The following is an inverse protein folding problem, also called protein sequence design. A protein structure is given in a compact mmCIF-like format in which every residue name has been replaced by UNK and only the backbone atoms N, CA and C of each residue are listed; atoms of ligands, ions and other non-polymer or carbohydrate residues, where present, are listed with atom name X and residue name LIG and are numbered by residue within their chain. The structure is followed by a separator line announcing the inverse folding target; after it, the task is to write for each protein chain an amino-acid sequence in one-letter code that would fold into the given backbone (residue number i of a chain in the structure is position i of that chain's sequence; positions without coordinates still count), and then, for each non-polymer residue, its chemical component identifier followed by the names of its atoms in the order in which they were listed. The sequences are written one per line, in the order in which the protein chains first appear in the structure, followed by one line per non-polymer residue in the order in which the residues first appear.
data_IF_149231443421
#
_entry.id   IF_149231443421
#
_cell.length_a   1.000
_cell.length_b   1.000
_cell.length_c   1.000
_cell.angle_alpha   90.00
_cell.angle_beta   90.00
_cell.angle_gamma   90.00
#
_symmetry.space_group_name_H-M   'P 1'
#
loop_
_entity.id
_entity.type
_entity.pdbx_description
1 polymer ?
#
# COMPACT_ATOMS: atom_id res chain seq x y z
N UNK A 1 6.14 5.54 25.71
CA UNK A 1 4.78 6.19 25.52
C UNK A 1 4.75 6.98 24.24
N UNK A 2 3.58 6.37 23.35
CA UNK A 2 3.12 7.28 22.16
C UNK A 2 2.55 8.86 22.09
N UNK A 3 3.88 9.86 21.83
CA UNK A 3 3.67 11.07 21.90
C UNK A 3 2.26 11.46 20.81
N UNK A 4 1.62 12.58 21.99
CA UNK A 4 0.21 12.69 20.79
C UNK A 4 0.51 14.38 20.10
N UNK A 5 0.37 14.72 19.28
CA UNK A 5 0.13 16.19 18.76
C UNK A 5 -1.11 16.78 17.98
N UNK A 6 -0.73 17.97 18.26
CA UNK A 6 -1.86 18.59 17.52
C UNK A 6 -1.89 19.14 16.41
N UNK A 7 -2.20 18.89 15.05
CA UNK A 7 -1.48 19.07 13.63
C UNK A 7 -2.88 20.50 13.03
N UNK A 8 -1.76 21.21 11.62
CA UNK A 8 -2.27 21.92 11.98
C UNK A 8 -3.96 22.30 11.25
N UNK A 9 -3.89 20.96 10.22
CA UNK A 9 -5.38 20.72 10.02
C UNK A 9 -6.80 20.52 11.25
N UNK A 10 -6.15 20.62 12.57
CA UNK A 10 -6.97 20.30 13.45
C UNK A 10 -7.38 18.76 13.79
N UNK A 11 -6.52 17.71 12.97
CA UNK A 11 -6.38 16.51 13.31
C UNK A 11 -5.44 16.15 14.85
N UNK A 12 -5.72 15.39 15.77
CA UNK A 12 -4.39 14.38 16.41
C UNK A 12 -3.87 13.78 16.00
N UNK A 13 -2.94 13.37 15.96
CA UNK A 13 -1.40 12.68 15.27
C UNK A 13 -0.47 12.46 16.01
N UNK A 14 -0.25 11.06 15.84
CA UNK A 14 1.17 10.17 16.45
C UNK A 14 2.29 9.78 15.12
N UNK A 15 3.03 10.54 14.93
CA UNK A 15 4.53 10.34 14.12
C UNK A 15 5.21 9.40 14.62
N UNK A 16 5.84 8.71 13.81
CA UNK A 16 7.10 8.00 13.49
C UNK A 16 6.47 6.94 14.43
N UNK A 17 5.38 6.12 14.58
CA UNK A 17 4.95 5.17 15.07
C UNK A 17 5.59 3.41 14.39
N UNK A 18 6.30 3.01 15.03
CA UNK A 18 7.41 1.49 15.10
C UNK A 18 6.41 0.93 15.15
N UNK A 19 6.08 0.49 13.48
CA UNK A 19 6.08 -1.02 13.30
C UNK A 19 6.24 -2.24 13.30
N UNK A 20 7.85 -2.41 13.42
CA UNK A 20 7.72 -3.80 14.11
C UNK A 20 8.88 -4.09 15.51
N UNK A 21 9.13 -4.91 15.90
CA UNK A 21 9.43 -5.62 17.19
C UNK A 21 11.35 -4.72 17.20
N UNK A 22 11.99 -5.13 18.11
CA UNK A 22 13.13 -4.66 18.76
C UNK A 22 14.02 -4.17 17.51
N UNK A 23 14.47 -3.19 17.32
CA UNK A 23 15.53 -2.18 16.92
C UNK A 23 15.04 -2.23 15.56
N UNK A 24 13.89 -1.21 15.15
CA UNK A 24 13.22 -0.78 13.52
C UNK A 24 14.18 -0.04 13.06
N UNK A 25 14.13 -0.39 11.75
CA UNK A 25 14.69 0.72 10.76
C UNK A 25 13.82 1.87 10.54
N UNK A 26 14.49 3.37 10.90
CA UNK A 26 13.53 4.62 10.92
C UNK A 26 12.22 4.74 9.87
N UNK A 27 12.99 4.29 9.02
CA UNK A 27 11.60 4.19 8.28
C UNK A 27 10.40 2.56 7.97
N UNK A 28 10.45 1.93 9.12
CA UNK A 28 9.67 1.31 9.81
C UNK A 28 8.81 1.46 10.83
N UNK A 29 8.39 2.68 10.38
CA UNK A 29 7.11 3.29 11.01
C UNK A 29 6.42 4.16 10.33
N UNK A 30 5.36 4.60 11.61
CA UNK A 30 3.71 4.90 10.31
C UNK A 30 3.09 6.26 11.17
N UNK A 31 2.86 7.07 10.70
CA UNK A 31 1.21 7.90 11.48
C UNK A 31 0.25 8.08 11.22
N UNK A 32 -0.42 8.04 12.21
CA UNK A 32 -1.97 8.08 12.58
C UNK A 32 -2.83 9.36 12.94
N UNK A 33 -3.58 9.74 12.56
CA UNK A 33 -4.28 10.54 11.68
C UNK A 33 -5.73 10.58 12.93
N UNK A 34 -6.47 11.04 13.55
CA UNK A 34 -7.85 10.81 13.88
C UNK A 34 -8.40 12.55 14.39
N UNK A 35 -9.80 12.38 13.91
CA UNK A 35 -10.60 13.31 14.34
C UNK A 35 -10.35 13.28 15.74
N UNK A 36 -10.46 15.08 15.96
CA UNK A 36 -10.25 15.38 17.32
C UNK A 36 -11.55 15.16 18.39
N UNK A 37 -12.84 14.54 17.97
CA UNK A 37 -14.18 14.21 18.37
C UNK A 37 -14.12 12.45 17.76
N UNK A 38 -13.83 11.79 18.57
CA UNK A 38 -14.35 10.28 18.09
C UNK A 38 -15.51 10.11 18.73
N UNK A 39 -16.78 10.09 18.17
CA UNK A 39 -17.83 10.16 18.68
C UNK A 39 -17.78 8.39 19.84
N UNK A 40 -18.43 8.46 21.29
CA UNK A 40 -18.11 6.66 21.65
C UNK A 40 -19.08 6.20 21.19
N UNK A 41 -17.43 4.51 21.22
CA UNK A 41 -18.03 3.59 19.77
C UNK A 41 -18.07 3.46 18.63
N UNK A 42 -17.60 4.89 17.64
CA UNK A 42 -17.67 4.98 16.34
C UNK A 42 -16.90 3.71 15.65
N UNK A 43 -15.91 3.30 16.01
CA UNK A 43 -15.04 1.94 15.51
C UNK A 43 -15.20 2.71 13.94
N UNK A 44 -14.22 3.36 13.54
CA UNK A 44 -14.10 4.62 12.57
C UNK A 44 -13.21 3.40 11.20
N UNK A 45 -13.81 2.99 10.23
CA UNK A 45 -13.30 3.23 9.13
C UNK A 45 -11.72 3.43 8.73
N UNK A 46 -10.54 2.78 8.50
CA UNK A 46 -8.89 3.06 8.07
C UNK A 46 -8.59 3.64 7.12
N UNK A 47 -7.98 4.14 6.79
CA UNK A 47 -7.57 4.49 5.47
C UNK A 47 -6.01 4.78 5.75
N UNK A 48 -5.20 3.54 4.58
CA UNK A 48 -3.66 3.57 5.01
C UNK A 48 -3.12 3.58 3.20
N UNK A 49 -2.24 4.48 3.89
CA UNK A 49 -1.66 5.36 2.28
C UNK A 49 -0.27 4.71 2.52
N UNK A 50 0.22 4.18 1.48
CA UNK A 50 1.60 3.71 1.75
C UNK A 50 2.26 4.42 -0.19
N UNK A 51 3.25 5.32 0.25
CA UNK A 51 3.64 5.93 -0.43
C UNK A 51 4.47 5.53 -1.28
N UNK A 52 5.04 6.27 -2.83
CA UNK A 52 5.06 6.43 -4.19
C UNK A 52 6.80 6.73 -3.77
N UNK A 53 7.58 7.05 -5.25
CA UNK A 53 9.09 7.45 -5.46
C UNK A 53 9.60 5.89 -5.79
N UNK A 54 9.50 5.43 -6.77
CA UNK A 54 10.20 4.09 -7.38
C UNK A 54 11.25 3.12 -5.91
N UNK A 55 10.51 2.91 -5.24
CA UNK A 55 11.08 1.96 -4.24
C UNK A 55 12.41 2.75 -3.45
N UNK A 56 12.77 3.69 -4.21
CA UNK A 56 13.95 4.25 -3.90
C UNK A 56 14.27 5.56 -2.89
N UNK A 57 12.88 6.31 -2.86
CA UNK A 57 12.77 7.83 -2.02
C UNK A 57 11.54 7.55 -1.76
N UNK A 58 10.87 8.98 -0.95
CA UNK A 58 9.61 9.34 -0.56
C UNK A 58 10.18 9.16 0.84
N UNK A 59 8.63 9.69 1.57
CA UNK A 59 8.61 9.62 2.81
C UNK A 59 6.93 9.47 2.89
N UNK A 60 6.40 9.26 4.21
CA UNK A 60 5.33 8.98 4.96
C UNK A 60 4.78 10.96 4.88
N UNK A 61 5.60 11.86 5.19
CA UNK A 61 4.60 13.28 5.25
C UNK A 61 6.13 14.12 3.64
N UNK A 62 6.28 13.52 3.16
CA UNK A 62 7.28 14.19 1.90
C UNK A 62 6.64 14.64 0.48
N UNK A 63 6.68 15.90 0.42
CA UNK A 63 6.30 16.37 -0.90
C UNK A 63 4.75 15.76 -0.98
N UNK A 64 4.07 15.41 -2.55
CA UNK A 64 2.88 14.85 -2.92
C UNK A 64 1.96 14.01 -1.59
N UNK A 65 2.74 13.63 -0.70
CA UNK A 65 1.86 12.66 0.53
C UNK A 65 1.48 13.77 1.69
N UNK A 66 2.16 14.55 1.60
CA UNK A 66 1.87 15.96 2.76
C UNK A 66 0.77 15.88 3.59
N UNK A 67 0.35 15.22 4.67
CA UNK A 67 -1.07 15.70 5.18
C UNK A 67 -2.03 14.85 4.73
N UNK A 68 -2.16 13.82 3.91
CA UNK A 68 -3.06 12.87 3.46
C UNK A 68 -3.65 11.83 3.90
N UNK A 69 -2.99 11.71 5.75
CA UNK A 69 -3.51 11.39 6.75
C UNK A 69 -4.72 12.10 7.04
N UNK A 70 -4.46 13.29 7.28
CA UNK A 70 -5.52 14.55 7.45
C UNK A 70 -6.72 14.44 6.98
N UNK A 71 -6.44 14.29 5.31
CA UNK A 71 -7.02 14.40 4.13
C UNK A 71 -8.09 13.11 4.25
N UNK A 72 -7.97 11.94 5.13
CA UNK A 72 -9.07 11.16 5.38
C UNK A 72 -9.68 11.11 6.07
N UNK A 73 -8.88 11.56 7.31
CA UNK A 73 -9.84 12.37 8.80
C UNK A 73 -10.71 13.28 8.13
N UNK A 74 -10.43 14.29 7.03
CA UNK A 74 -11.55 15.33 6.78
C UNK A 74 -12.31 14.57 5.93
N UNK A 75 -12.21 13.20 5.32
CA UNK A 75 -13.43 12.33 4.67
C UNK A 75 -14.06 11.77 5.66
N UNK A 76 -13.56 11.58 6.87
CA UNK A 76 -14.68 11.15 7.94
C UNK A 76 -14.30 9.35 8.27
N UNK A 77 -12.49 8.98 8.20
CA UNK A 77 -11.79 7.87 8.69
C UNK A 77 -11.10 8.48 9.22
N UNK A 78 -10.31 6.98 10.06
CA UNK A 78 -8.89 6.96 10.73
C UNK A 78 -8.11 7.47 9.24
N UNK A 79 -7.18 8.13 9.64
CA UNK A 79 -5.95 8.07 8.30
C UNK A 79 -4.52 7.49 8.75
N UNK A 80 -4.03 7.00 8.41
CA UNK A 80 -2.70 6.34 8.63
C UNK A 80 -1.76 6.56 7.11
N UNK A 81 -0.39 6.64 6.98
CA UNK A 81 0.71 6.93 6.55
C UNK A 81 1.37 6.42 6.60
N UNK A 82 1.98 5.46 5.90
CA UNK A 82 3.59 4.00 6.28
C UNK A 82 4.67 4.50 5.26
N UNK A 83 5.41 4.66 6.05
CA UNK A 83 7.25 4.17 5.36
C UNK A 83 7.37 2.62 5.64
N UNK A 84 8.38 2.84 4.46
CA UNK A 84 9.09 1.28 4.14
C UNK A 84 10.34 1.78 3.69
N UNK A 85 11.39 0.66 4.08
CA UNK A 85 12.79 0.61 3.81
C UNK A 85 13.25 0.65 2.43
N UNK A 86 14.06 1.89 2.00
CA UNK A 86 14.19 1.93 0.57
C UNK A 86 15.32 1.47 -0.35
N UNK A 87 15.01 0.97 -1.43
CA UNK A 87 16.40 0.78 -2.11
C UNK A 87 17.45 1.53 -2.24
N UNK A 88 18.91 1.65 -2.71
CA UNK A 88 19.42 0.43 -2.34
C UNK A 88 19.84 -0.61 -1.38
N UNK A 89 19.14 0.14 -0.02
CA UNK A 89 19.53 -0.70 0.91
C UNK A 89 18.89 -2.21 1.24
N UNK A 90 17.56 -2.39 0.80
CA UNK A 90 17.11 -3.66 0.53
C UNK A 90 16.71 -3.65 -0.50
N UNK A 91 16.21 -5.22 -1.38
CA UNK A 91 15.84 -5.11 -2.66
C UNK A 91 14.11 -6.31 -2.57
N UNK A 92 13.29 -5.93 -3.04
CA UNK A 92 12.01 -6.85 -3.00
C UNK A 92 12.56 -8.22 -2.84
N UNK A 93 12.11 -8.93 -1.86
CA UNK A 93 10.59 -8.29 -1.64
C UNK A 93 10.44 -7.74 -0.25
N UNK A 94 11.47 -7.31 0.50
CA UNK A 94 11.64 -6.54 1.69
C UNK A 94 11.00 -5.44 1.61
N UNK A 95 10.66 -4.65 0.68
CA UNK A 95 9.65 -3.81 0.91
C UNK A 95 7.91 -3.85 1.12
N UNK A 96 7.59 -5.07 0.49
CA UNK A 96 6.48 -5.96 0.47
C UNK A 96 6.36 -6.46 1.98
N UNK A 97 7.24 -6.80 2.49
CA UNK A 97 7.41 -7.15 4.29
C UNK A 97 7.22 -6.41 5.00
N UNK A 98 8.30 -5.11 4.85
CA UNK A 98 7.44 -3.81 5.63
C UNK A 98 6.04 -3.11 5.43
N UNK A 99 5.58 -3.26 4.43
CA UNK A 99 4.03 -3.24 4.48
C UNK A 99 2.58 -4.16 5.06
N UNK A 100 3.79 -5.38 4.53
CA UNK A 100 3.00 -6.76 5.46
C UNK A 100 3.00 -6.49 6.96
N UNK A 101 4.18 -6.09 7.66
CA UNK A 101 4.13 -6.02 8.75
C UNK A 101 3.22 -4.73 9.22
N UNK A 102 3.25 -3.74 8.49
CA UNK A 102 2.40 -2.65 9.45
C UNK A 102 1.18 -2.60 9.12
N UNK A 103 0.45 -3.22 8.22
CA UNK A 103 -0.92 -4.07 7.77
C UNK A 103 -1.31 -4.64 9.06
N UNK A 104 -0.38 -5.78 9.77
CA UNK A 104 -0.30 -6.91 10.72
C UNK A 104 -0.52 -6.06 12.04
N UNK A 105 0.34 -4.93 12.17
CA UNK A 105 0.36 -4.07 13.39
C UNK A 105 -0.93 -3.35 13.43
N UNK A 106 -1.46 -2.89 12.53
CA UNK A 106 -2.92 -1.75 12.54
C UNK A 106 -4.05 -2.74 12.99
N UNK A 107 -3.98 -4.01 12.11
CA UNK A 107 -4.97 -4.55 12.29
C UNK A 107 -4.78 -5.04 14.00
N UNK A 108 -3.92 -5.22 15.07
CA UNK A 108 -3.54 -5.64 16.41
C UNK A 108 -3.74 -4.26 16.96
N UNK A 109 -3.83 -3.11 16.37
CA UNK A 109 -3.38 -1.47 17.63
C UNK A 109 -4.59 -0.68 16.76
N UNK A 110 -4.99 -0.39 16.05
CA UNK A 110 -5.88 0.64 15.65
C UNK A 110 -7.22 0.49 16.43
N UNK A 111 -7.84 0.15 17.13
CA UNK A 111 -8.65 -0.22 17.55
C UNK A 111 -8.29 1.10 19.37
N UNK A 112 -7.42 0.93 19.40
CA UNK A 112 -6.36 2.22 20.55
C UNK A 112 -6.79 3.49 19.68
N UNK A 113 -6.87 3.92 18.66
CA UNK A 113 -6.45 4.78 18.14
C UNK A 113 -8.39 5.34 17.66
N UNK A 114 -9.33 4.58 17.92
CA UNK A 114 -10.60 4.18 17.41
C UNK A 114 -11.18 3.83 16.06
N UNK A 115 -10.69 3.53 15.59
CA UNK A 115 -10.85 2.38 14.52
C UNK A 115 -10.81 0.59 14.62
N UNK A 116 -12.09 0.74 13.61
CA UNK A 116 -12.71 -0.84 13.58
C UNK A 116 -11.49 -1.47 12.70
N UNK A 117 -10.54 -2.71 13.67
CA UNK A 117 -9.79 -3.87 12.96
C UNK A 117 -9.87 -4.38 11.58
N UNK A 118 -11.57 -4.38 11.76
CA UNK A 118 -12.02 -5.32 10.47
C UNK A 118 -12.48 -4.31 9.58
N UNK A 119 -12.20 -2.90 9.58
CA UNK A 119 -12.62 -1.97 8.53
C UNK A 119 -11.12 -1.33 7.80
N UNK A 120 -10.07 -1.45 7.13
CA UNK A 120 -9.33 -0.94 6.69
C UNK A 120 -9.46 -0.94 5.32
N UNK A 121 -9.22 0.31 4.37
CA UNK A 121 -8.75 0.15 3.06
C UNK A 121 -7.28 0.79 2.59
N UNK A 122 -6.89 0.24 1.58
CA UNK A 122 -5.72 0.79 1.51
C UNK A 122 -5.28 1.28 0.23
N UNK A 123 -4.55 2.34 0.20
CA UNK A 123 -4.21 3.39 -0.86
C UNK A 123 -2.96 3.16 -1.01
N UNK A 124 -2.37 2.97 -2.54
CA UNK A 124 -1.08 3.16 -2.50
C UNK A 124 -0.84 4.04 -4.04
N UNK A 125 0.17 5.06 -3.69
CA UNK A 125 1.05 5.71 -5.08
C UNK A 125 2.05 4.75 -5.52
N UNK A 126 1.64 5.19 -6.93
CA UNK A 126 2.93 4.26 -7.60
C UNK A 126 3.51 3.45 -7.10
N UNK A 127 5.04 3.45 -6.77
CA UNK A 127 5.60 2.21 -6.47
C UNK A 127 4.99 1.52 -4.77
N UNK A 128 4.03 2.15 -4.05
CA UNK A 128 3.33 2.13 -2.91
C UNK A 128 2.09 1.06 -3.96
N UNK A 129 1.32 1.55 -4.60
CA UNK A 129 0.45 0.33 -5.20
C UNK A 129 0.74 -0.30 -5.44
N UNK A 130 2.11 -0.89 -6.29
CA UNK A 130 2.78 -1.79 -6.27
C UNK A 130 3.12 -2.60 -4.70
N UNK A 131 3.52 -2.24 -4.02
CA UNK A 131 3.56 -3.10 -2.76
C UNK A 131 2.14 -3.60 -1.64
N UNK A 132 1.27 -2.50 -2.39
CA UNK A 132 0.02 -2.96 -1.98
C UNK A 132 -1.04 -3.93 -2.47
N UNK A 133 -0.60 -4.09 -3.61
CA UNK A 133 -1.24 -5.12 -4.35
C UNK A 133 -0.64 -6.39 -4.48
N UNK A 134 0.76 -5.78 -4.37
CA UNK A 134 1.47 -7.74 -3.48
C UNK A 134 1.08 -8.03 -2.30
N UNK A 135 0.96 -7.35 -1.09
CA UNK A 135 0.24 -8.08 0.10
C UNK A 135 -1.17 -8.77 -0.11
N UNK A 136 -1.93 -7.84 -1.12
CA UNK A 136 -3.01 -8.60 -1.60
C UNK A 136 -3.47 -9.79 -2.72
N UNK A 137 -2.19 -9.41 -3.46
CA UNK A 137 -1.85 -11.13 -4.36
C UNK A 137 -1.54 -12.06 -3.67
N UNK A 138 -0.94 -11.89 -2.78
CA UNK A 138 0.11 -13.49 -2.46
C UNK A 138 -0.37 -13.34 -0.37
N UNK A 139 -1.48 -14.00 -0.10
CA UNK A 139 -1.73 -14.02 1.65
C UNK A 139 -0.33 -14.58 2.58
N UNK A 140 0.10 -14.90 1.48
CA UNK A 140 1.80 -15.52 2.38
C UNK A 140 2.72 -14.49 3.07
N UNK A 141 2.66 -13.05 2.65
CA UNK A 141 3.09 -11.98 3.16
C UNK A 141 2.68 -12.00 4.98
N UNK A 142 1.54 -11.79 4.85
CA UNK A 142 0.73 -11.47 6.09
C UNK A 142 1.09 -12.48 7.13
N UNK A 143 0.70 -13.83 6.59
CA UNK A 143 1.28 -15.29 7.34
C UNK A 143 2.46 -15.09 8.01
N UNK A 144 3.55 -14.71 6.88
CA UNK A 144 5.33 -14.41 7.74
C UNK A 144 5.32 -13.38 8.56
N UNK A 145 4.17 -11.99 8.42
CA UNK A 145 4.35 -10.97 9.14
C UNK A 145 3.42 -11.31 10.56
N UNK A 146 3.14 -13.00 11.12
CA UNK A 146 2.45 -13.62 11.98
C UNK A 146 0.84 -13.40 12.04
N UNK A 147 0.18 -12.76 10.77
CA UNK A 147 -1.35 -12.58 10.43
C UNK A 147 -1.47 -14.01 10.46
N UNK A 148 -2.76 -14.70 11.52
CA UNK A 148 -3.50 -15.77 11.31
C UNK A 148 -4.81 -15.41 10.46
N UNK A 149 -5.69 -14.73 10.67
CA UNK A 149 -6.54 -14.32 9.76
C UNK A 149 -6.49 -13.52 8.39
N UNK A 150 -7.51 -14.56 7.78
CA UNK A 150 -7.31 -14.24 5.79
C UNK A 150 -6.98 -12.52 6.30
N UNK A 151 -6.46 -11.84 4.53
CA UNK A 151 -6.43 -10.09 4.99
C UNK A 151 -7.79 -9.64 4.72
N UNK A 152 -8.32 -10.54 3.80
CA UNK A 152 -9.76 -10.27 3.24
C UNK A 152 -10.98 -9.82 4.37
N UNK A 153 -10.81 -10.66 5.31
CA UNK A 153 -11.78 -10.79 6.27
C UNK A 153 -11.25 -9.11 7.21
N UNK A 154 -10.71 -8.51 7.19
CA UNK A 154 -10.47 -7.21 7.58
C UNK A 154 -10.31 -6.02 6.66
N UNK A 155 -9.61 -6.32 5.60
CA UNK A 155 -8.83 -5.10 4.20
C UNK A 155 -10.66 -5.48 3.90
N UNK A 156 -11.29 -4.32 3.02
CA UNK A 156 -12.69 -4.29 2.35
C UNK A 156 -12.36 -3.69 1.04
N UNK A 157 -11.25 -2.97 0.45
CA UNK A 157 -10.64 -2.74 -0.51
C UNK A 157 -9.44 -2.08 -0.65
N UNK A 158 -8.88 -2.20 -2.01
CA UNK A 158 -7.79 -1.10 -2.29
C UNK A 158 -8.06 -0.14 -3.45
N UNK A 159 -7.10 0.69 -3.48
CA UNK A 159 -7.11 2.23 -4.19
C UNK A 159 -5.40 1.61 -4.84
N UNK A 160 -5.29 1.78 -6.35
CA UNK A 160 -3.75 2.06 -6.84
C UNK A 160 -4.27 3.10 -7.34
N UNK A 161 -3.38 4.25 -7.16
CA UNK A 161 -2.89 5.18 -7.65
C UNK A 161 -1.86 5.96 -8.93
N UNK A 162 -1.62 6.17 -10.58
CA UNK A 162 -0.73 5.70 -10.72
C UNK A 162 0.23 5.11 -10.93
N UNK A 163 -0.06 3.25 -10.48
CA UNK A 163 0.14 2.23 -9.84
C UNK A 163 1.42 1.75 -10.87
N UNK A 164 2.27 0.79 -10.21
CA UNK A 164 3.29 -0.01 -11.16
C UNK A 164 3.20 -1.14 -10.81
N UNK A 165 2.59 -2.51 -11.99
CA UNK A 165 1.87 -3.43 -11.79
C UNK A 165 2.81 -4.16 -12.91
N UNK A 166 3.20 -4.32 -13.78
CA UNK A 166 4.69 -5.29 -14.89
C UNK A 166 5.75 -4.69 -14.49
N UNK A 167 6.96 -4.85 -13.69
CA UNK A 167 7.81 -5.15 -13.84
C UNK A 167 8.71 -5.17 -14.49
N UNK A 168 8.44 -6.16 -15.11
CA UNK A 168 8.83 -6.21 -16.64
C UNK A 168 9.02 -5.42 -17.72
N UNK A 169 7.70 -4.98 -18.03
CA UNK A 169 7.41 -3.49 -18.80
C UNK A 169 8.24 -2.52 -18.00
N UNK A 170 7.89 -2.52 -16.98
CA UNK A 170 8.90 -1.15 -16.57
C UNK A 170 10.41 -0.87 -16.33
N UNK A 171 10.77 -2.36 -16.67
CA UNK A 171 12.45 -2.86 -16.98
C UNK A 171 12.86 -2.11 -18.61
N UNK A 172 11.56 -2.47 -19.67
CA UNK A 172 11.83 -2.25 -20.92
C UNK A 172 11.45 -1.06 -21.20
N UNK A 173 10.75 -0.27 -20.45
CA UNK A 173 10.96 1.09 -21.08
C UNK A 173 12.12 1.67 -21.44
N UNK A 174 12.17 2.91 -21.87
CA UNK A 174 13.30 4.04 -22.27
C UNK A 174 13.99 4.39 -20.55
N UNK A 175 15.20 4.65 -21.40
CA UNK A 175 16.59 5.02 -20.31
C UNK A 175 16.23 4.75 -19.16
N UNK A 176 15.14 5.50 -18.32
CA UNK A 176 14.72 5.35 -17.24
C UNK A 176 14.16 3.96 -16.28
N UNK A 177 13.77 3.48 -17.26
CA UNK A 177 13.40 1.77 -16.94
C UNK A 177 14.57 1.00 -16.24
N UNK A 178 15.54 0.73 -16.29
CA UNK A 178 16.81 -0.23 -15.73
C UNK A 178 17.12 0.54 -14.32
N UNK A 179 16.90 1.98 -14.57
CA UNK A 179 17.42 2.93 -13.44
C UNK A 179 16.72 2.66 -12.12
N UNK A 180 15.37 3.19 -12.47
CA UNK A 180 14.25 2.51 -11.55
C UNK A 180 14.25 1.21 -11.22
N UNK A 181 14.47 0.54 -11.72
CA UNK A 181 14.20 -1.35 -11.59
C UNK A 181 15.33 -2.06 -11.14
N UNK A 182 16.16 -1.86 -11.46
CA UNK A 182 17.71 -2.38 -10.68
C UNK A 182 17.59 -2.15 -9.49
N UNK A 183 17.58 -1.14 -8.99
CA UNK A 183 18.15 -0.87 -7.10
C UNK A 183 17.05 -1.75 -6.59
N UNK A 184 15.90 -1.56 -6.85
CA UNK A 184 14.99 -2.57 -6.21
C UNK A 184 14.49 -4.07 -6.38
N UNK A 185 15.16 -4.21 -7.73
CA UNK A 185 14.45 -5.95 -8.22
C UNK A 185 15.66 -6.46 -9.04
N UNK A 186 16.97 -6.33 -8.92
CA UNK A 186 18.01 -6.66 -9.24
C UNK A 186 17.66 -6.88 -11.03
N UNK A 187 19.11 -7.18 -11.29
CA UNK A 187 19.31 -6.84 -13.10
C UNK A 187 18.01 -8.35 -13.95
N UNK A 188 18.16 -9.38 -13.44
CA UNK A 188 17.31 -11.05 -13.79
C UNK A 188 15.90 -10.91 -14.18
N UNK A 189 15.81 -10.83 -15.65
CA UNK A 189 14.12 -10.88 -16.05
C UNK A 189 13.46 -11.66 -15.08
N UNK A 190 13.76 -13.02 -14.74
CA UNK A 190 12.94 -13.64 -13.27
C UNK A 190 12.96 -13.04 -12.30
N UNK A 191 13.72 -12.10 -11.40
CA UNK A 191 13.15 -11.13 -10.36
C UNK A 191 11.95 -10.41 -10.64
N UNK A 192 12.49 -9.96 -12.11
CA UNK A 192 10.98 -8.84 -12.59
C UNK A 192 9.68 -9.42 -12.84
N UNK A 193 9.97 -10.83 -13.11
CA UNK A 193 8.72 -11.18 -13.43
C UNK A 193 8.06 -12.09 -12.00
N UNK A 194 8.61 -12.29 -11.14
CA UNK A 194 8.32 -12.75 -9.91
C UNK A 194 7.55 -11.04 -9.10
N UNK A 195 8.09 -9.93 -9.51
CA UNK A 195 8.10 -8.98 -8.25
C UNK A 195 6.48 -8.58 -9.64
N UNK A 196 6.61 -8.61 -10.59
CA UNK A 196 5.21 -8.23 -11.40
C UNK A 196 3.85 -9.18 -10.77
N UNK A 197 2.91 -8.24 -10.83
CA UNK A 197 1.50 -8.85 -10.31
C UNK A 197 0.76 -10.04 -10.44
N UNK A 198 0.71 -9.55 -11.89
CA UNK A 198 -0.11 -10.97 -12.76
C UNK A 198 1.16 -12.46 -12.35
N UNK A 199 1.65 -12.37 -12.59
CA UNK A 199 2.72 -14.00 -12.11
C UNK A 199 2.18 -14.61 -11.22
N UNK A 200 1.98 -13.41 -10.02
CA UNK A 200 2.08 -13.70 -8.03
C UNK A 200 0.31 -14.40 -8.35
N UNK A 201 -1.07 -13.47 -9.27
CA UNK A 201 -1.91 -13.72 -9.24
C UNK A 201 -2.20 -15.06 -9.59
N UNK A 202 -1.61 -15.60 -10.91
CA UNK A 202 -1.54 -16.68 -11.49
C UNK A 202 -0.82 -17.75 -10.78
N UNK A 203 0.37 -17.90 -10.19
CA UNK A 203 0.53 -18.82 -9.57
C UNK A 203 -0.31 -18.85 -8.03
N UNK A 204 -0.66 -17.88 -7.57
CA UNK A 204 -1.33 -17.55 -6.28
C UNK A 204 -3.32 -18.39 -6.47
N UNK A 205 -3.51 -18.40 -8.11
CA UNK A 205 -4.43 -18.68 -8.38
C UNK A 205 -5.75 -18.03 -7.34
N UNK A 206 -7.23 -18.69 -7.34
CA UNK A 206 -8.57 -18.20 -6.58
C UNK A 206 -8.01 -18.17 -4.97
N UNK A 207 -6.84 -18.15 -4.31
CA UNK A 207 -6.74 -17.92 -3.19
C UNK A 207 -6.59 -16.77 -2.50
N UNK A 208 -5.82 -15.88 -3.88
CA UNK A 208 -5.40 -14.28 -4.03
C UNK A 208 -6.72 -13.47 -3.61
N UNK A 209 -6.42 -12.87 -2.50
CA UNK A 209 -7.50 -12.34 -2.07
C UNK A 209 -7.78 -10.51 -3.47
N UNK A 210 -6.97 -10.47 -4.40
CA UNK A 210 -7.05 -9.54 -5.21
C UNK A 210 -8.11 -10.13 -6.58
N UNK A 211 -8.57 -11.51 -6.28
CA UNK A 211 -9.17 -12.57 -7.28
C UNK A 211 -10.86 -11.95 -6.78
N UNK A 212 -10.77 -11.31 -5.67
CA UNK A 212 -12.45 -10.93 -5.31
C UNK A 212 -12.58 -9.81 -4.24
N UNK A 213 -11.47 -8.74 -3.77
CA UNK A 213 -11.47 -7.45 -2.79
C UNK A 213 -11.86 -6.75 -4.24
N UNK A 214 -12.80 -5.62 -3.84
CA UNK A 214 -13.12 -4.60 -4.37
C UNK A 214 -12.08 -3.72 -4.70
N UNK A 215 -11.73 -3.21 -5.82
CA UNK A 215 -10.35 -2.04 -6.55
C UNK A 215 -10.79 -1.32 -7.32
N UNK A 216 -10.57 0.32 -6.92
CA UNK A 216 -10.31 1.30 -7.58
C UNK A 216 -9.04 1.51 -8.43
N UNK A 217 -8.63 1.53 -9.63
CA UNK A 217 -7.25 2.01 -10.08
C UNK A 217 -7.77 3.47 -10.66
N UNK A 218 -7.09 4.14 -10.11
CA UNK A 218 -6.81 5.52 -10.55
C UNK A 218 -5.71 6.18 -11.48
N UNK A 219 -5.39 6.48 -12.34
CA UNK A 219 -4.49 6.99 -13.41
C UNK A 219 -4.66 8.14 -13.83
N UNK A 220 -3.55 9.28 -13.66
CA UNK A 220 -3.38 10.70 -15.05
C UNK A 220 -3.55 10.40 -15.92
N UNK A 221 -4.25 11.29 -16.85
CA UNK A 221 -4.17 11.49 -18.63
C UNK A 221 -2.78 11.39 -18.99
N UNK A 222 -1.48 11.98 -18.66
CA UNK A 222 -0.49 12.09 -19.07
C UNK A 222 0.30 11.20 -18.64
N UNK A 223 0.15 10.46 -17.60
CA UNK A 223 0.50 8.92 -16.98
C UNK A 223 1.49 8.36 -17.50
N UNK A 224 3.03 7.92 -17.27
CA UNK A 224 3.93 7.08 -17.64
C UNK A 224 3.68 6.30 -18.13
N UNK A 225 2.64 5.48 -19.38
CA UNK A 225 2.45 3.85 -19.46
C UNK A 225 1.46 3.35 -18.16
N UNK A 226 1.24 3.85 -17.07
CA UNK A 226 0.38 3.33 -15.94
C UNK A 226 -0.34 3.32 -16.19
N UNK A 227 -1.31 3.37 -17.15
CA UNK A 227 -2.72 3.24 -17.34
C UNK A 227 -2.68 2.21 -18.40
N UNK A 228 -1.81 2.09 -18.58
CA UNK A 228 -1.51 0.57 -19.74
C UNK A 228 -1.47 -0.51 -18.51
N UNK A 229 -0.71 -0.33 -17.74
CA UNK A 229 -0.24 -1.31 -16.31
C UNK A 229 -1.73 -1.63 -15.82
N UNK A 230 -2.42 -0.21 -15.20
CA UNK A 230 -3.39 -0.96 -14.94
C UNK A 230 -4.76 -1.54 -15.71
N UNK A 231 -4.82 -1.43 -17.17
CA UNK A 231 -5.46 -2.28 -17.61
C UNK A 231 -5.07 -3.74 -17.98
N UNK A 232 -3.90 -4.01 -17.83
CA UNK A 232 -3.42 -5.23 -17.83
C UNK A 232 -3.52 -5.86 -16.48
N UNK A 233 -3.06 -5.07 -15.07
CA UNK A 233 -4.21 -5.70 -14.24
C UNK A 233 -5.61 -6.01 -14.22
N UNK A 234 -5.97 -5.10 -14.39
CA UNK A 234 -7.66 -5.33 -14.32
C UNK A 234 -7.82 -6.48 -15.23
N UNK A 235 -7.16 -7.06 -16.76
CA UNK A 235 -7.33 -8.17 -17.32
C UNK A 235 -7.02 -9.05 -16.67
N UNK A 236 -5.96 -9.23 -15.59
CA UNK A 236 -5.36 -10.70 -15.18
C UNK A 236 -6.09 -10.55 -13.83
N UNK A 237 -6.72 -9.63 -13.61
CA UNK A 237 -7.80 -10.57 -12.44
C UNK A 237 -9.39 -10.12 -12.83
N UNK A 238 -9.68 -10.03 -13.84
CA UNK A 238 -10.97 -10.39 -14.44
C UNK A 238 -11.19 -11.62 -14.92
N UNK A 239 -9.87 -12.09 -15.78
CA UNK A 239 -9.63 -13.75 -15.76
C UNK A 239 -9.39 -14.36 -14.65
N UNK A 240 -8.82 -14.05 -13.34
CA UNK A 240 -9.07 -14.74 -12.42
C UNK A 240 -10.47 -14.90 -11.71
N UNK A 241 -11.13 -13.75 -12.07
CA UNK A 241 -12.83 -14.16 -11.40
C UNK A 241 -13.16 -12.92 -10.97
N UNK A 242 -12.30 -11.64 -10.81
CA UNK A 242 -13.10 -10.54 -10.15
C UNK A 242 -13.47 -9.34 -11.04
N UNK A 243 -15.12 -9.58 -10.28
CA UNK A 243 -15.98 -8.62 -10.66
C UNK A 243 -15.96 -7.40 -10.68
N UNK A 244 -15.05 -6.86 -8.88
CA UNK A 244 -15.36 -5.45 -8.36
C UNK A 244 -14.37 -4.76 -8.22
N UNK A 245 -13.73 -4.32 -9.76
CA UNK A 245 -12.76 -3.46 -10.03
C UNK A 245 -13.17 -2.33 -10.70
N UNK A 246 -12.83 -0.90 -10.53
CA UNK A 246 -13.72 0.22 -11.03
C UNK A 246 -11.83 0.90 -11.71
N UNK A 247 -11.85 1.11 -12.92
CA UNK A 247 -10.53 2.04 -13.68
C UNK A 247 -11.24 3.22 -13.87
N UNK A 248 -10.32 4.78 -13.02
CA UNK A 248 -11.00 5.99 -13.99
C UNK A 248 -9.64 6.34 -14.01
N UNK A 249 -9.81 7.50 -15.12
CA UNK A 249 -8.85 8.21 -15.82
C UNK A 249 -8.96 9.47 -15.20
N UNK A 250 -8.16 10.43 -14.57
CA UNK A 250 -8.57 12.05 -14.34
C UNK A 250 -7.20 12.45 -15.09
N UNK A 251 -7.85 14.29 -14.81
CA UNK A 251 -7.09 15.29 -15.87
C UNK A 251 -5.53 15.15 -15.76
#
# INVERSE_FOLDING_TARGET
MLRRTLSVLGAYSWKDVAYVGESPHALQALDIAIPRRIPPRSNLPTCVFVHGGSWQRGDKNGGLNQDIDEAFVGAGYLGVSVNYRLSPEVQHPEHVKDVAAAVTWLYRNIAKFGGDPNKLVLVGHSAGAHLVMQILADPQYLTAAGMEQPIDTFVKGAVGISGVYNIVRLANTSFYGTLVTNPPFGERAEQWREASIGMTVTRVGTTSPLTKMPLLLVNAHEDFHFNEDAQELERWLTAAGNVRIQRTVTF
#
